data_IF_849916422738
#
_entry.id   IF_849916422738
#
_cell.length_a   1.000
_cell.length_b   1.000
_cell.length_c   1.000
_cell.angle_alpha   90.00
_cell.angle_beta   90.00
_cell.angle_gamma   90.00
#
_symmetry.space_group_name_H-M   'P 1'
#
loop_
_entity.id
_entity.type
_entity.pdbx_description
1 polymer ?
#
# COMPACT_ATOMS: atom_id res chain seq x y z
N UNK A 1 -3.60 -33.64 12.61
CA UNK A 1 -3.29 -33.31 11.26
C UNK A 1 -2.30 -31.94 11.08
N UNK A 2 -1.53 -31.88 11.60
CA UNK A 2 -0.80 -30.57 11.89
C UNK A 2 -0.66 -30.01 10.16
N UNK A 3 -1.03 -28.82 10.28
CA UNK A 3 -1.27 -28.38 9.22
C UNK A 3 0.37 -27.03 8.87
N UNK A 4 0.80 -27.95 7.64
CA UNK A 4 2.20 -27.29 7.15
C UNK A 4 1.95 -25.84 7.26
N UNK A 5 3.33 -25.61 7.85
CA UNK A 5 3.52 -23.95 7.37
C UNK A 5 3.36 -23.27 6.24
N UNK A 6 2.45 -21.86 6.95
CA UNK A 6 2.16 -20.59 5.92
C UNK A 6 1.25 -20.83 4.79
N UNK A 7 0.26 -21.59 4.72
CA UNK A 7 -0.85 -22.01 3.71
C UNK A 7 -2.22 -22.00 4.22
N UNK A 8 -3.07 -20.11 4.51
CA UNK A 8 -4.18 -20.30 4.42
C UNK A 8 -5.35 -21.30 3.33
N UNK A 9 -5.71 -21.79 3.58
CA UNK A 9 -6.81 -22.51 2.45
C UNK A 9 -7.70 -22.15 1.50
N UNK A 10 -7.42 -22.80 0.62
CA UNK A 10 -7.98 -22.00 -0.89
C UNK A 10 -9.64 -21.83 -0.61
N UNK A 11 -10.05 -20.86 -1.21
CA UNK A 11 -11.41 -20.41 -1.13
C UNK A 11 -11.90 -20.20 0.40
N UNK A 12 -11.25 -20.03 1.43
CA UNK A 12 -11.31 -19.62 2.56
C UNK A 12 -12.64 -18.10 2.93
N UNK A 13 -12.41 -17.41 1.85
CA UNK A 13 -13.32 -16.44 1.95
C UNK A 13 -14.49 -16.75 1.67
N UNK A 14 -15.35 -17.45 0.79
CA UNK A 14 -16.31 -18.67 0.14
C UNK A 14 -16.83 -19.07 1.25
N UNK A 15 -15.92 -19.99 2.65
CA UNK A 15 -16.39 -20.67 3.73
C UNK A 15 -17.63 -19.95 4.61
N UNK A 16 -18.13 -20.44 5.16
CA UNK A 16 -19.38 -19.98 6.17
C UNK A 16 -18.89 -19.22 7.64
N UNK A 17 -19.06 -18.50 8.45
CA UNK A 17 -18.39 -18.13 9.20
C UNK A 17 -18.51 -18.85 10.34
N UNK A 18 -19.10 -20.27 10.76
CA UNK A 18 -18.50 -21.04 11.87
C UNK A 18 -17.14 -21.88 11.55
N UNK A 19 -16.97 -22.44 9.85
CA UNK A 19 -15.24 -22.74 9.40
C UNK A 19 -14.98 -21.90 9.38
N UNK A 20 -14.87 -20.70 9.10
CA UNK A 20 -13.90 -19.43 9.15
C UNK A 20 -13.35 -19.30 10.67
N UNK A 21 -14.06 -18.43 11.57
CA UNK A 21 -14.12 -18.92 13.31
C UNK A 21 -12.92 -20.34 13.43
N UNK A 22 -13.76 -21.32 13.84
CA UNK A 22 -12.78 -22.45 13.60
C UNK A 22 -11.48 -22.84 13.12
N UNK A 23 -10.90 -22.19 12.23
CA UNK A 23 -9.93 -22.20 11.60
C UNK A 23 -9.31 -21.12 11.93
N UNK A 24 -9.14 -20.15 12.27
CA UNK A 24 -8.90 -18.88 13.70
C UNK A 24 -8.54 -19.77 14.60
N UNK A 25 -9.28 -20.41 15.72
CA UNK A 25 -9.18 -20.83 17.00
C UNK A 25 -8.04 -22.32 16.40
N UNK A 26 -8.31 -22.87 15.67
CA UNK A 26 -7.25 -23.92 15.54
C UNK A 26 -5.60 -23.58 15.18
N UNK A 27 -6.05 -22.10 14.37
CA UNK A 27 -4.36 -21.88 13.90
C UNK A 27 -3.67 -21.10 15.07
N UNK A 28 -4.73 -20.81 16.72
CA UNK A 28 -4.16 -20.00 17.67
C UNK A 28 -4.07 -21.03 18.90
N UNK A 29 -4.37 -22.52 18.44
CA UNK A 29 -4.82 -23.41 19.59
C UNK A 29 -3.40 -23.06 20.48
N UNK A 30 -1.94 -22.85 20.35
CA UNK A 30 -0.51 -23.36 21.23
C UNK A 30 -0.71 -21.99 21.67
N UNK A 31 -1.45 -20.45 21.69
CA UNK A 31 -0.91 -19.82 22.05
C UNK A 31 -1.80 -19.60 23.47
N UNK A 32 -1.62 -18.63 24.56
CA UNK A 32 -2.01 -18.64 25.40
C UNK A 32 -3.93 -18.57 25.90
N UNK A 33 -4.14 -18.43 26.64
CA UNK A 33 -5.55 -18.50 26.53
C UNK A 33 -6.04 -17.33 26.90
N UNK A 34 -5.57 -16.05 27.05
CA UNK A 34 -5.72 -14.45 26.91
C UNK A 34 -6.33 -14.29 25.47
N UNK A 35 -5.90 -15.13 24.38
CA UNK A 35 -5.96 -14.44 22.76
C UNK A 35 -7.06 -15.27 22.65
N UNK A 36 -7.65 -16.58 23.36
CA UNK A 36 -8.28 -17.19 23.12
C UNK A 36 -9.97 -17.03 23.36
N UNK A 37 -9.54 -16.18 24.43
CA UNK A 37 -10.81 -15.49 25.20
C UNK A 37 -11.43 -14.16 25.00
N UNK A 38 -10.47 -13.59 24.03
CA UNK A 38 -10.65 -12.42 23.16
C UNK A 38 -11.24 -12.66 22.08
N UNK A 39 -11.13 -14.31 21.53
CA UNK A 39 -12.30 -14.74 20.33
C UNK A 39 -13.43 -14.96 20.86
N UNK A 40 -13.53 -15.40 21.85
CA UNK A 40 -14.42 -15.93 22.74
C UNK A 40 -15.71 -14.78 22.12
N UNK A 41 -15.50 -13.52 22.82
CA UNK A 41 -16.11 -12.17 22.83
C UNK A 41 -16.52 -11.78 21.41
N UNK A 42 -15.54 -12.24 20.63
CA UNK A 42 -15.65 -11.79 19.10
C UNK A 42 -16.26 -12.37 17.96
N UNK A 43 -16.59 -13.88 18.47
CA UNK A 43 -17.33 -14.75 17.66
C UNK A 43 -18.78 -14.72 17.17
N UNK A 44 -19.26 -13.78 17.44
CA UNK A 44 -20.42 -13.24 17.14
C UNK A 44 -20.37 -12.40 15.64
N UNK A 45 -18.60 -11.99 15.43
CA UNK A 45 -18.67 -10.61 14.68
C UNK A 45 -18.06 -11.50 13.42
N UNK A 46 -18.76 -10.79 11.95
CA UNK A 46 -17.75 -11.70 10.65
C UNK A 46 -16.13 -11.38 10.32
N UNK A 47 -15.50 -12.23 10.06
CA UNK A 47 -14.13 -12.40 9.59
C UNK A 47 -13.97 -11.53 8.61
N UNK A 48 -13.04 -10.68 8.87
CA UNK A 48 -12.47 -9.68 7.77
C UNK A 48 -11.57 -10.54 6.85
N UNK A 49 -11.30 -11.52 5.77
CA UNK A 49 -10.13 -11.56 5.21
C UNK A 49 -9.48 -10.58 3.65
N UNK A 50 -8.41 -10.54 4.16
CA UNK A 50 -7.71 -9.36 3.43
C UNK A 50 -6.56 -10.41 2.54
N UNK A 51 -6.09 -10.05 1.16
CA UNK A 51 -5.07 -10.53 0.35
C UNK A 51 -3.72 -9.41 1.11
N UNK A 52 -2.71 -9.58 1.55
CA UNK A 52 -1.99 -8.72 1.57
C UNK A 52 -1.42 -7.91 0.16
N UNK A 53 -1.27 -6.78 -0.10
CA UNK A 53 -0.32 -6.43 -1.19
C UNK A 53 0.46 -4.98 -0.81
N UNK A 54 1.31 -5.03 -1.70
CA UNK A 54 2.39 -3.73 -1.10
C UNK A 54 3.27 -3.54 -2.36
N UNK A 55 3.15 -2.54 -3.25
CA UNK A 55 4.19 -2.32 -4.21
C UNK A 55 5.42 -2.60 -4.14
N UNK A 56 5.91 -2.48 -5.75
CA UNK A 56 7.42 -2.27 -6.29
C UNK A 56 7.67 -0.74 -6.41
N UNK A 57 9.07 -0.86 -5.81
CA UNK A 57 9.71 0.29 -6.41
C UNK A 57 9.67 1.20 -7.02
N UNK A 58 9.17 1.83 -8.05
CA UNK A 58 9.62 2.27 -9.32
C UNK A 58 10.62 3.30 -9.17
N UNK A 59 11.46 2.97 -10.53
CA UNK A 59 12.58 3.58 -10.64
C UNK A 59 11.99 5.34 -11.19
N UNK A 60 12.89 6.18 -10.71
CA UNK A 60 12.72 7.59 -10.57
C UNK A 60 12.53 8.10 -12.18
N UNK A 61 12.99 7.67 -12.65
CA UNK A 61 12.81 7.92 -14.64
C UNK A 61 11.57 6.81 -15.16
N UNK A 62 10.52 6.22 -14.29
CA UNK A 62 9.74 4.78 -14.68
C UNK A 62 9.00 5.69 -15.84
N UNK A 63 8.30 7.20 -15.93
CA UNK A 63 7.47 7.89 -16.30
C UNK A 63 8.34 7.67 -18.33
N UNK A 64 9.47 7.89 -18.34
CA UNK A 64 10.57 7.70 -19.41
C UNK A 64 10.62 6.80 -19.92
N UNK A 65 10.57 5.67 -19.11
CA UNK A 65 10.15 4.10 -19.35
C UNK A 65 9.08 3.28 -20.11
N UNK A 66 8.12 4.33 -19.65
CA UNK A 66 6.22 3.96 -20.43
C UNK A 66 5.71 4.88 -21.04
N UNK A 67 6.42 5.66 -21.29
CA UNK A 67 6.01 7.16 -22.17
C UNK A 67 6.26 6.19 -23.90
N UNK A 68 5.27 6.36 -24.52
CA UNK A 68 5.23 5.80 -26.01
C UNK A 68 4.91 6.95 -26.88
N UNK A 69 5.42 6.84 -27.94
CA UNK A 69 4.43 7.81 -28.85
C UNK A 69 3.85 7.37 -29.59
N UNK A 70 2.83 5.98 -29.47
CA UNK A 70 2.02 5.36 -29.93
C UNK A 70 0.69 5.52 -29.23
N UNK A 71 0.82 5.71 -27.79
CA UNK A 71 0.32 5.88 -26.31
C UNK A 71 0.63 7.20 -25.81
N UNK A 72 0.22 8.43 -25.71
CA UNK A 72 0.48 9.72 -25.49
C UNK A 72 0.06 9.82 -24.12
N UNK A 73 -1.45 8.69 -23.63
CA UNK A 73 -1.92 8.75 -22.64
C UNK A 73 -1.01 8.41 -21.30
N UNK A 74 0.22 7.66 -21.66
CA UNK A 74 1.10 6.78 -20.96
C UNK A 74 2.22 7.59 -20.03
N UNK A 75 1.64 7.20 -18.78
CA UNK A 75 2.99 8.07 -18.38
C UNK A 75 2.55 9.70 -18.21
N UNK A 76 1.22 10.23 -18.37
CA UNK A 76 1.35 11.59 -18.61
C UNK A 76 1.57 12.25 -17.19
N UNK A 77 2.56 13.26 -17.35
CA UNK A 77 2.61 14.46 -16.06
C UNK A 77 1.67 15.21 -15.33
N UNK A 78 0.57 15.28 -16.36
CA UNK A 78 -0.86 15.84 -15.87
C UNK A 78 -1.45 14.73 -14.60
N UNK A 79 -0.83 13.40 -14.77
CA UNK A 79 -1.84 12.10 -14.14
C UNK A 79 -0.44 12.11 -12.63
N UNK A 80 -1.00 12.66 -11.45
CA UNK A 80 0.22 12.44 -10.26
C UNK A 80 -0.53 11.18 -9.31
N UNK A 81 0.00 9.96 -9.14
CA UNK A 81 -0.15 9.22 -7.98
C UNK A 81 0.32 9.24 -6.79
N UNK A 82 -0.71 8.96 -5.87
CA UNK A 82 -0.34 9.46 -3.90
C UNK A 82 -1.26 8.05 -3.48
N UNK A 83 -0.52 7.85 -1.99
CA UNK A 83 -1.01 7.13 -1.18
C UNK A 83 -0.82 6.03 -1.79
N UNK A 84 -1.84 4.42 -1.41
CA UNK A 84 -1.99 3.40 -2.50
C UNK A 84 -2.24 3.26 -3.75
N UNK A 85 -2.65 4.30 -4.38
CA UNK A 85 -2.38 3.95 -6.16
C UNK A 85 -0.79 3.87 -6.21
N UNK A 86 0.05 4.34 -5.23
CA UNK A 86 1.83 4.43 -5.73
C UNK A 86 2.28 3.65 -4.87
N UNK A 87 2.22 3.78 -3.42
CA UNK A 87 3.18 3.14 -2.04
C UNK A 87 1.85 2.52 -1.38
N UNK A 88 1.27 1.50 -1.81
CA UNK A 88 0.51 0.54 -1.24
C UNK A 88 1.63 -0.42 -0.41
N UNK A 89 0.90 -0.70 1.40
CA UNK A 89 1.95 -1.03 2.10
C UNK A 89 1.49 -1.97 2.75
N UNK A 90 1.72 -3.14 3.59
CA UNK A 90 1.23 -3.75 4.36
C UNK A 90 1.00 -2.99 5.57
N UNK A 91 -0.23 -3.71 6.64
CA UNK A 91 -0.60 -2.40 7.54
C UNK A 91 0.06 -2.58 8.86
N UNK A 92 1.25 -3.71 9.05
CA UNK A 92 2.07 -4.25 9.86
C UNK A 92 2.27 -2.43 10.64
N UNK A 93 2.69 -1.61 10.21
CA UNK A 93 3.15 -0.51 10.77
C UNK A 93 2.05 0.66 10.68
N UNK A 94 1.06 0.36 9.90
CA UNK A 94 0.37 1.63 10.36
C UNK A 94 0.40 3.38 9.48
N UNK A 95 1.65 2.83 8.42
CA UNK A 95 1.72 4.29 7.59
C UNK A 95 1.18 4.31 6.30
N UNK A 96 0.47 3.87 6.08
CA UNK A 96 -0.42 4.14 4.65
C UNK A 96 -0.82 4.84 4.79
N UNK A 97 -1.91 5.48 5.37
CA UNK A 97 -2.76 7.03 5.48
C UNK A 97 -1.84 7.73 6.00
N UNK A 98 -0.98 7.89 6.72
CA UNK A 98 0.45 9.10 7.02
C UNK A 98 1.14 9.21 6.01
N UNK A 99 1.80 8.38 5.43
CA UNK A 99 2.00 8.81 3.60
C UNK A 99 1.02 9.18 3.07
N UNK A 100 0.14 8.48 2.82
CA UNK A 100 -0.73 9.35 1.82
C UNK A 100 -1.06 11.24 1.80
N UNK A 101 -1.40 11.41 3.99
CA UNK A 101 -1.75 12.64 4.23
C UNK A 101 -0.07 13.51 3.55
N UNK A 102 1.05 12.84 3.83
CA UNK A 102 2.15 13.43 3.61
C UNK A 102 2.42 13.58 2.17
N UNK A 103 2.26 13.32 1.19
CA UNK A 103 1.72 13.35 0.37
C UNK A 103 0.93 14.54 -0.47
N UNK A 104 0.05 14.78 0.25
CA UNK A 104 -0.51 15.92 0.02
C UNK A 104 -0.10 17.36 0.42
N UNK A 105 0.62 17.41 1.53
CA UNK A 105 1.91 18.66 2.19
C UNK A 105 2.55 18.86 0.70
N UNK A 106 3.25 17.72 0.14
CA UNK A 106 4.46 17.97 -0.93
C UNK A 106 4.01 18.13 -2.37
N UNK A 107 2.75 17.93 -2.54
CA UNK A 107 1.83 18.17 -4.02
C UNK A 107 1.19 19.68 -4.20
N UNK A 108 0.46 19.74 -2.72
CA UNK A 108 -0.09 20.97 -3.00
C UNK A 108 0.57 22.44 -3.24
N UNK A 109 2.20 22.74 -2.45
CA UNK A 109 2.95 23.85 -2.80
C UNK A 109 3.34 23.80 -4.39
N UNK A 110 3.35 22.82 -4.90
CA UNK A 110 3.71 22.71 -6.29
C UNK A 110 2.51 22.80 -7.01
N UNK A 111 1.27 22.64 -6.79
CA UNK A 111 0.14 22.99 -7.52
C UNK A 111 -0.68 24.20 -7.44
N UNK A 112 -0.15 24.95 -6.58
CA UNK A 112 -0.30 26.61 -6.38
C UNK A 112 0.79 27.27 -7.22
N UNK A 113 2.09 26.45 -7.37
CA UNK A 113 3.32 27.06 -8.05
C UNK A 113 2.80 27.23 -9.67
N UNK A 114 1.75 25.87 -10.04
CA UNK A 114 1.01 25.53 -11.65
C UNK A 114 0.62 26.80 -11.69
N UNK A 115 -0.71 26.89 -10.54
CA UNK A 115 -1.44 27.21 -10.44
C UNK A 115 -1.26 28.67 -10.83
N UNK A 116 -0.37 29.73 -9.74
CA UNK A 116 0.33 31.13 -9.87
C UNK A 116 0.66 31.15 -11.24
N UNK A 117 1.71 29.80 -12.18
CA UNK A 117 2.09 30.04 -13.41
C UNK A 117 0.87 30.23 -14.57
N UNK A 118 -0.21 29.67 -14.22
CA UNK A 118 -1.09 29.40 -15.06
C UNK A 118 -2.03 30.51 -15.15
N UNK A 119 -2.35 31.82 -14.37
CA UNK A 119 -2.81 32.97 -14.25
C UNK A 119 -1.48 33.97 -14.98
N UNK A 120 -0.83 34.00 -14.75
CA UNK A 120 0.12 35.23 -14.97
C UNK A 120 0.39 34.46 -16.85
N UNK A 121 0.12 33.35 -17.28
CA UNK A 121 0.60 33.25 -18.65
C UNK A 121 -0.37 32.68 -19.58
N UNK A 122 -1.77 32.58 -19.18
CA UNK A 122 -2.90 31.60 -19.52
C UNK A 122 -2.91 30.29 -19.54
N UNK A 123 -1.48 29.77 -19.98
CA UNK A 123 -1.46 28.17 -20.09
C UNK A 123 -0.45 27.77 -19.25
N UNK A 124 -0.05 26.41 -18.89
CA UNK A 124 0.69 25.67 -18.43
C UNK A 124 1.71 24.93 -19.30
N UNK A 125 2.92 24.78 -19.59
CA UNK A 125 3.20 23.92 -20.88
C UNK A 125 4.11 22.78 -20.00
N UNK A 126 3.90 21.48 -21.20
CA UNK A 126 4.27 20.45 -20.48
C UNK A 126 5.00 20.13 -19.77
N UNK A 127 6.23 20.57 -20.37
CA UNK A 127 7.24 20.33 -19.51
C UNK A 127 7.62 21.30 -18.33
N UNK A 128 6.68 22.31 -18.01
CA UNK A 128 6.25 22.90 -16.54
C UNK A 128 5.61 22.06 -15.48
N UNK A 129 4.87 21.19 -16.38
CA UNK A 129 4.11 20.20 -16.00
C UNK A 129 4.80 19.18 -15.09
N UNK A 130 5.84 18.76 -15.99
CA UNK A 130 6.53 17.53 -16.17
C UNK A 130 7.69 18.23 -14.90
N UNK A 131 8.19 19.04 -14.77
CA UNK A 131 8.96 19.24 -14.00
C UNK A 131 8.30 18.96 -12.38
N UNK A 132 7.49 19.96 -12.30
CA UNK A 132 6.49 19.78 -10.82
C UNK A 132 6.20 18.45 -10.32
N UNK A 133 5.82 17.32 -11.44
CA UNK A 133 5.57 15.93 -11.16
C UNK A 133 6.83 15.08 -10.66
N UNK A 134 8.18 15.15 -11.72
CA UNK A 134 9.07 15.24 -11.36
C UNK A 134 9.73 15.38 -9.61
N UNK A 135 9.31 16.93 -9.14
CA UNK A 135 10.25 17.13 -8.17
C UNK A 135 9.22 16.29 -7.06
N UNK A 136 7.93 16.31 -6.95
CA UNK A 136 6.60 14.98 -6.32
C UNK A 136 7.74 13.88 -6.46
N UNK A 137 7.93 13.18 -7.43
CA UNK A 137 8.35 11.93 -7.57
C UNK A 137 9.54 11.48 -6.70
N UNK A 138 10.45 12.50 -7.41
CA UNK A 138 11.84 12.68 -6.53
C UNK A 138 11.74 12.69 -5.12
N UNK A 139 10.98 13.12 -4.72
CA UNK A 139 10.72 13.13 -3.11
C UNK A 139 10.41 12.24 -2.38
N UNK A 140 8.68 12.05 -2.98
CA UNK A 140 8.04 10.96 -2.23
C UNK A 140 8.36 9.66 -2.65
N UNK A 141 8.91 8.93 -3.69
CA UNK A 141 9.40 7.58 -3.80
C UNK A 141 10.46 6.81 -3.25
N UNK A 142 11.37 7.92 -2.79
CA UNK A 142 12.39 7.63 -1.90
C UNK A 142 12.18 8.12 -0.44
N UNK A 143 10.91 8.73 0.18
CA UNK A 143 10.22 8.31 0.87
C UNK A 143 9.03 7.44 1.40
N UNK A 144 8.39 7.08 0.45
CA UNK A 144 7.33 6.40 0.75
C UNK A 144 7.46 4.95 0.86
N UNK A 145 9.03 4.47 -0.33
CA UNK A 145 9.09 3.28 -0.24
C UNK A 145 10.11 2.68 0.69
N UNK A 146 10.26 3.47 1.70
CA UNK A 146 11.32 3.35 2.65
C UNK A 146 10.55 2.64 3.90
N UNK A 147 9.07 3.19 4.26
CA UNK A 147 7.78 2.59 4.68
C UNK A 147 6.96 1.54 3.93
N UNK A 148 7.21 1.07 2.55
CA UNK A 148 6.72 0.41 1.89
C UNK A 148 7.92 -1.05 2.37
N UNK A 149 8.83 -0.66 2.53
CA UNK A 149 10.01 -2.20 3.08
C UNK A 149 9.98 -2.00 4.38
N UNK A 150 9.70 -0.82 5.00
CA UNK A 150 9.82 -0.96 6.71
C UNK A 150 8.70 -2.42 7.12
N UNK A 151 7.31 -1.83 6.18
CA UNK A 151 5.95 -2.51 6.76
C UNK A 151 6.32 -4.26 6.15
N UNK A 152 7.10 -5.05 5.20
CA UNK A 152 7.43 -6.04 5.64
C UNK A 152 7.79 -6.35 3.51
N UNK A 153 7.94 -4.69 2.36
CA UNK A 153 8.16 -5.13 1.19
C UNK A 153 7.33 -5.94 0.83
N UNK A 154 7.77 -7.18 -0.31
CA UNK A 154 7.27 -7.92 -0.40
C UNK A 154 6.55 -9.00 -0.26
N UNK A 155 7.88 -9.09 0.94
CA UNK A 155 7.72 -10.20 1.80
C UNK A 155 6.55 -10.19 2.97
N UNK A 156 5.40 -10.76 2.94
CA UNK A 156 4.35 -10.28 4.14
C UNK A 156 4.99 -10.77 5.47
N UNK A 157 5.11 -10.42 6.46
CA UNK A 157 5.66 -10.49 7.76
C UNK A 157 5.31 -11.83 8.23
N UNK A 158 6.38 -13.12 8.23
CA UNK A 158 5.88 -14.34 8.71
C UNK A 158 6.39 -13.94 10.44
N UNK A 159 5.03 -14.39 11.37
CA UNK A 159 5.97 -14.74 12.45
C UNK A 159 6.77 -15.77 12.45
N UNK A 160 8.06 -15.93 12.23
CA UNK A 160 8.64 -16.39 12.89
C UNK A 160 9.11 -16.58 14.52
N UNK A 161 8.41 -17.36 14.72
CA UNK A 161 8.25 -17.53 16.46
C UNK A 161 9.64 -18.51 16.45
N UNK A 162 10.91 -17.21 16.49
CA UNK A 162 11.88 -17.85 17.07
C UNK A 162 12.09 -19.11 18.10
N UNK A 163 12.41 -20.28 17.62
CA UNK A 163 12.82 -21.52 18.51
C UNK A 163 14.16 -20.80 19.74
N UNK A 164 13.59 -20.01 20.72
CA UNK A 164 14.22 -19.97 21.91
C UNK A 164 13.92 -21.02 22.85
#
# INVERSE_FOLDING_TARGET
MCLEKDEYPEGIKDWDKEAKWKFLYDSISSWDDAFRQVLDVMKTEDLYLFEPLATRKPALNWRSKVQSLTDPGLANPRVWLMGDAMHVMLPNRGMGGNQAMLDTTVILPLLHRLARFAEMNGEIPKNVIAAACKEYECEMIPRAFKWVEASGGLNPVHSSIGKG
#
